data_IF_943805685045
#
_entry.id   IF_943805685045
#
_cell.length_a   1.000
_cell.length_b   1.000
_cell.length_c   1.000
_cell.angle_alpha   90.00
_cell.angle_beta   90.00
_cell.angle_gamma   90.00
#
_symmetry.space_group_name_H-M   'P 1'
#
loop_
_entity.id
_entity.type
_entity.pdbx_description
1 polymer ?
#
# COMPACT_ATOMS: atom_id res chain seq x y z
N UNK A 1 -1.94 14.68 9.34
CA UNK A 1 -1.09 13.46 9.77
C UNK A 1 -1.98 12.50 8.96
N UNK A 2 -0.99 11.71 8.43
CA UNK A 2 -1.58 10.27 7.61
C UNK A 2 -2.58 9.40 9.08
N UNK A 3 -3.68 9.04 8.66
CA UNK A 3 -3.48 7.89 9.89
C UNK A 3 -2.67 6.86 9.85
N UNK A 4 -2.86 5.83 11.01
CA UNK A 4 -1.87 4.67 11.30
C UNK A 4 -2.76 3.45 11.13
N UNK A 5 -2.42 2.81 10.26
CA UNK A 5 -3.01 1.50 9.55
C UNK A 5 -2.42 0.41 10.74
N UNK A 6 -1.42 0.43 11.56
CA UNK A 6 -0.92 0.05 12.07
C UNK A 6 -0.45 -1.74 12.06
N UNK A 7 0.00 -1.37 10.40
CA UNK A 7 0.42 -2.58 9.48
C UNK A 7 2.32 -2.30 9.55
N UNK A 8 2.73 -3.17 10.25
CA UNK A 8 3.89 -3.45 10.27
C UNK A 8 4.96 -4.20 9.39
N UNK A 9 5.62 -3.88 8.51
CA UNK A 9 6.45 -4.05 7.45
C UNK A 9 7.93 -4.67 7.98
N UNK A 10 8.19 -6.01 7.37
CA UNK A 10 9.15 -6.94 7.60
C UNK A 10 10.30 -6.37 6.73
N UNK A 11 11.56 -6.42 7.22
CA UNK A 11 12.81 -6.19 6.72
C UNK A 11 13.05 -6.18 5.31
N UNK A 12 12.65 -7.52 4.71
CA UNK A 12 12.48 -8.11 3.12
C UNK A 12 11.52 -7.20 2.65
N UNK A 13 10.16 -7.17 3.32
CA UNK A 13 8.95 -6.64 2.36
C UNK A 13 9.71 -4.66 2.59
N UNK A 14 10.34 -4.25 3.24
CA UNK A 14 10.44 -2.71 3.14
C UNK A 14 11.78 -2.58 2.00
N UNK A 15 12.81 -3.41 2.36
CA UNK A 15 13.49 -3.70 1.68
C UNK A 15 13.08 -3.98 -0.38
N UNK A 16 12.08 -4.47 -0.71
CA UNK A 16 11.68 -4.74 -1.90
C UNK A 16 10.75 -3.49 -1.98
N UNK A 17 10.02 -2.99 -1.25
CA UNK A 17 9.25 -1.72 -1.73
C UNK A 17 10.53 -0.75 -1.79
N UNK A 18 11.32 -0.03 -1.23
CA UNK A 18 12.50 0.59 -1.33
C UNK A 18 13.39 0.25 -2.93
N UNK A 19 13.51 -0.97 -2.92
CA UNK A 19 14.13 -1.36 -4.40
C UNK A 19 13.28 -1.64 -5.88
N UNK A 20 12.05 -1.32 -5.37
CA UNK A 20 11.21 -1.16 -6.35
C UNK A 20 10.65 0.10 -6.75
N UNK A 21 10.80 1.07 -5.48
CA UNK A 21 10.26 2.26 -5.73
C UNK A 21 11.66 3.57 -6.20
N UNK A 22 12.83 2.87 -5.91
CA UNK A 22 14.20 3.10 -6.40
C UNK A 22 14.48 3.26 -8.08
N UNK A 23 14.19 2.42 -8.98
CA UNK A 23 13.96 1.91 -10.16
C UNK A 23 12.61 3.14 -10.95
N UNK A 24 12.42 3.94 -10.20
CA UNK A 24 11.21 4.73 -11.33
C UNK A 24 12.34 5.83 -11.59
N UNK A 25 11.95 6.25 -12.45
CA UNK A 25 12.24 7.41 -13.38
C UNK A 25 11.31 9.13 -12.63
N UNK A 26 10.35 8.54 -11.81
CA UNK A 26 9.87 9.83 -10.88
C UNK A 26 9.38 9.15 -9.41
N UNK A 27 9.40 10.20 -8.51
CA UNK A 27 9.41 10.03 -7.17
C UNK A 27 8.05 9.43 -6.88
N UNK A 28 7.60 8.44 -7.10
CA UNK A 28 6.20 7.45 -6.99
C UNK A 28 6.02 6.62 -5.24
N UNK A 29 4.53 6.96 -5.71
CA UNK A 29 4.33 6.72 -3.68
C UNK A 29 4.22 5.38 -3.83
N UNK A 30 4.67 4.43 -3.19
CA UNK A 30 4.48 3.01 -2.79
C UNK A 30 3.04 2.93 -2.22
N UNK A 31 2.35 1.98 -3.31
CA UNK A 31 0.76 1.99 -3.46
C UNK A 31 0.79 0.10 -3.29
N UNK A 32 0.02 -0.13 -1.74
CA UNK A 32 -0.37 -1.35 -1.48
C UNK A 32 -1.44 -2.09 -2.56
N UNK A 33 -2.07 -2.65 -3.06
CA UNK A 33 -2.89 -3.28 -4.10
C UNK A 33 -3.07 -5.08 -3.96
N UNK A 34 -4.61 -5.22 -3.81
CA UNK A 34 -4.79 -6.62 -3.84
C UNK A 34 -5.00 -6.72 -5.34
N UNK A 35 -4.76 -7.87 -5.73
CA UNK A 35 -5.29 -8.12 -7.61
C UNK A 35 -6.89 -8.27 -7.39
N UNK A 36 -7.72 -8.01 -8.15
CA UNK A 36 -8.99 -8.14 -7.98
C UNK A 36 -9.65 -9.25 -9.00
N UNK A 37 -10.05 -10.49 -8.11
CA UNK A 37 -10.67 -11.70 -8.61
C UNK A 37 -11.07 -11.77 -7.89
N UNK A 38 -12.62 -11.18 -7.81
CA UNK A 38 -13.71 -11.51 -6.19
C UNK A 38 -13.99 -13.55 -6.12
N UNK A 39 -13.61 -13.24 -4.91
CA UNK A 39 -13.56 -15.04 -4.81
C UNK A 39 -12.32 -15.76 -5.06
N UNK A 40 -11.49 -15.04 -5.65
CA UNK A 40 -10.23 -16.19 -5.66
C UNK A 40 -9.75 -16.36 -4.84
N UNK A 41 -8.94 -17.22 -4.42
CA UNK A 41 -8.23 -17.99 -3.09
C UNK A 41 -6.27 -17.52 -4.12
N UNK A 42 -6.47 -17.23 -5.00
CA UNK A 42 -4.79 -16.67 -5.50
C UNK A 42 -5.08 -15.39 -5.46
N UNK A 43 -5.76 -14.20 -5.11
CA UNK A 43 -5.42 -13.03 -5.47
C UNK A 43 -4.57 -12.38 -4.20
N UNK A 44 -3.40 -11.86 -4.84
CA UNK A 44 -2.01 -11.43 -4.49
C UNK A 44 -2.04 -9.94 -4.12
N UNK A 45 -1.24 -9.63 -2.62
CA UNK A 45 -0.57 -8.37 -2.62
C UNK A 45 0.75 -8.40 -3.59
N UNK A 46 0.44 -7.23 -4.17
CA UNK A 46 1.03 -6.18 -4.94
C UNK A 46 1.59 -4.90 -4.24
N UNK A 47 3.18 -4.63 -4.51
CA UNK A 47 2.92 -3.06 -4.26
C UNK A 47 2.89 -2.26 -5.47
N UNK A 48 2.57 -1.17 -5.98
CA UNK A 48 2.85 -0.83 -7.48
C UNK A 48 3.24 0.85 -7.06
N UNK A 49 3.45 1.46 -7.57
CA UNK A 49 3.80 3.09 -7.75
C UNK A 49 2.67 4.00 -8.37
N UNK A 50 1.94 5.09 -7.34
CA UNK A 50 1.17 5.99 -7.48
C UNK A 50 2.00 7.25 -8.48
N UNK A 51 1.91 7.72 -9.54
CA UNK A 51 2.33 9.24 -9.70
C UNK A 51 1.84 10.30 -8.85
N UNK A 52 2.99 11.36 -8.48
CA UNK A 52 2.41 11.98 -7.18
C UNK A 52 1.35 13.21 -8.24
N UNK A 53 1.58 13.70 -9.39
CA UNK A 53 0.37 14.38 -9.89
C UNK A 53 -1.04 13.81 -9.48
N UNK A 54 -0.67 12.81 -9.41
CA UNK A 54 -2.14 12.05 -9.25
C UNK A 54 -2.56 11.88 -7.35
N UNK A 55 -1.60 12.20 -7.19
CA UNK A 55 -1.70 12.51 -5.21
C UNK A 55 -2.86 13.08 -5.03
N UNK A 56 -2.99 14.15 -5.29
CA UNK A 56 -4.05 14.98 -5.97
C UNK A 56 -5.71 14.85 -5.72
N UNK A 57 -5.73 13.62 -6.48
CA UNK A 57 -7.15 12.90 -6.87
C UNK A 57 -7.51 12.35 -5.61
N UNK A 58 -6.51 11.50 -5.08
CA UNK A 58 -7.17 11.19 -3.38
C UNK A 58 -7.20 11.58 -2.35
N UNK A 59 -6.35 13.16 -2.15
CA UNK A 59 -7.22 13.78 -1.58
C UNK A 59 -8.27 14.39 -1.77
N UNK A 60 -8.43 14.61 -2.88
CA UNK A 60 -10.08 15.28 -3.11
C UNK A 60 -10.72 13.90 -2.83
N UNK A 61 -10.67 12.63 -3.26
CA UNK A 61 -11.44 11.97 -3.39
C UNK A 61 -11.94 11.08 -1.43
N UNK A 62 -10.77 11.46 -0.40
CA UNK A 62 -10.95 11.44 0.84
C UNK A 62 -11.70 12.79 1.46
N UNK A 63 -11.72 13.79 0.98
CA UNK A 63 -12.58 15.16 1.27
C UNK A 63 -13.81 14.83 0.95
N UNK A 64 -14.28 14.13 -0.17
CA UNK A 64 -15.74 14.38 -0.71
C UNK A 64 -16.32 12.69 -0.43
N UNK A 65 -14.83 11.44 0.57
CA UNK A 65 -15.74 10.37 0.96
C UNK A 65 -16.09 10.22 2.02
N UNK A 66 -14.67 11.22 3.14
CA UNK A 66 -14.33 10.66 4.21
C UNK A 66 -13.33 9.54 4.42
N UNK A 67 -13.09 8.64 3.48
CA UNK A 67 -12.40 7.17 3.63
C UNK A 67 -10.79 7.90 3.31
N UNK A 68 -9.91 7.31 4.00
CA UNK A 68 -8.71 7.57 4.22
C UNK A 68 -7.95 6.52 3.26
N UNK A 69 -6.94 7.10 2.55
CA UNK A 69 -5.61 6.65 1.35
C UNK A 69 -4.04 6.62 2.04
N UNK A 70 -3.92 7.07 2.42
CA UNK A 70 -2.40 7.29 3.07
C UNK A 70 -2.63 6.80 4.35
N UNK A 71 -1.32 5.94 4.62
CA UNK A 71 -1.29 5.56 6.29
C UNK A 71 0.21 5.30 6.05
N UNK A 72 0.60 5.36 7.33
CA UNK A 72 2.37 5.40 8.08
C UNK A 72 2.02 4.03 8.54
N UNK A 73 3.06 3.54 7.88
CA UNK A 73 3.57 1.61 8.08
C UNK A 73 5.17 1.74 8.63
N UNK A 74 5.68 1.90 9.67
CA UNK A 74 6.92 1.82 10.30
C UNK A 74 7.67 2.69 9.59
N UNK A 75 7.28 4.08 9.20
CA UNK A 75 7.48 5.62 8.66
C UNK A 75 7.85 5.38 7.36
N UNK A 76 6.99 4.43 6.50
CA UNK A 76 6.68 4.66 4.99
C UNK A 76 5.24 5.12 4.77
N UNK A 77 4.83 6.04 4.08
CA UNK A 77 3.53 6.52 4.02
C UNK A 77 3.44 5.18 2.44
N UNK A 78 2.29 4.62 2.82
CA UNK A 78 1.71 3.89 2.06
C UNK A 78 0.27 4.35 1.34
N UNK A 79 0.02 4.22 -0.04
CA UNK A 79 -1.12 4.63 -0.63
C UNK A 79 -1.88 3.12 -0.80
N UNK A 80 -3.20 3.34 0.24
CA UNK A 80 -4.70 2.26 -0.07
C UNK A 80 -5.56 2.62 -0.73
N UNK A 81 -5.03 2.46 -1.79
CA UNK A 81 -6.25 3.03 -3.01
C UNK A 81 -7.65 2.04 -2.92
N UNK A 82 -7.42 0.82 -2.50
CA UNK A 82 -8.71 -0.12 -2.35
C UNK A 82 -9.14 0.05 -0.60
N UNK A 83 -10.12 0.91 -0.20
CA UNK A 83 -10.16 1.74 1.74
C UNK A 83 -10.78 0.57 1.80
N UNK A 84 -12.09 -0.94 1.37
CA UNK A 84 -12.66 -1.51 1.55
C UNK A 84 -11.12 -3.17 2.12
N UNK A 85 -9.83 -2.80 1.79
CA UNK A 85 -9.09 -3.74 2.04
C UNK A 85 -8.25 -2.92 3.72
N UNK A 86 -8.35 -1.67 4.09
CA UNK A 86 -8.09 -1.65 5.49
C UNK A 86 -8.26 -2.44 6.53
N UNK A 87 -9.75 -2.77 6.44
CA UNK A 87 -9.75 -3.68 7.88
C UNK A 87 -9.06 -5.41 7.55
N UNK A 88 -8.26 -5.83 6.34
CA UNK A 88 -7.84 -6.43 5.68
C UNK A 88 -5.53 -6.51 6.56
N UNK A 89 -5.45 -5.41 6.55
CA UNK A 89 -4.25 -4.99 6.96
C UNK A 89 -4.02 -4.51 8.34
N UNK A 90 -5.00 -4.61 8.99
CA UNK A 90 -4.84 -3.55 10.50
C UNK A 90 -4.40 -4.71 10.91
N UNK A 91 -3.47 -3.96 12.26
CA UNK A 91 -2.64 -4.99 12.79
C UNK A 91 -1.69 -6.02 12.11
N UNK A 92 -2.09 -5.93 10.83
CA UNK A 92 -0.83 -7.15 10.33
C UNK A 92 0.65 -7.15 10.43
N UNK A 93 1.13 -7.92 9.54
CA UNK A 93 2.88 -7.63 8.80
C UNK A 93 2.50 -8.23 7.53
N UNK A 94 3.31 -7.59 6.39
CA UNK A 94 3.51 -7.35 5.20
C UNK A 94 4.48 -7.94 5.53
N UNK A 95 4.60 -9.06 4.58
CA UNK A 95 5.73 -9.53 4.29
C UNK A 95 6.34 -9.84 3.09
N UNK A 96 7.80 -10.17 2.27
CA UNK A 96 8.01 -10.30 1.26
C UNK A 96 8.75 -11.72 1.03
N UNK A 97 8.26 -12.24 0.53
CA UNK A 97 9.03 -13.76 0.92
C UNK A 97 8.41 -14.52 -0.80
N UNK A 98 9.28 -15.19 -1.33
CA UNK A 98 9.52 -15.84 -2.61
C UNK A 98 8.92 -14.86 -3.51
N UNK A 99 9.26 -13.98 -4.09
CA UNK A 99 9.36 -12.96 -4.45
C UNK A 99 7.66 -12.31 -4.91
N UNK A 100 7.33 -12.71 -3.61
CA UNK A 100 5.46 -11.79 -3.58
C UNK A 100 5.41 -11.56 -1.94
N UNK A 101 4.31 -10.42 -2.03
CA UNK A 101 4.22 -9.68 -0.40
C UNK A 101 2.79 -10.66 -0.06
N UNK A 102 2.64 -11.34 0.66
CA UNK A 102 1.77 -12.01 1.89
C UNK A 102 1.87 -11.05 3.10
N UNK A 103 0.39 -11.03 3.24
CA UNK A 103 -0.15 -10.06 4.83
C UNK A 103 -0.37 -11.94 5.32
N UNK A 104 0.12 -11.40 7.11
CA UNK A 104 0.08 -12.63 8.04
C UNK A 104 -0.71 -11.69 9.33
#
# INVERSE_FOLDING_TARGET
MPAALNLRLTDAARAAIDAAMGKLDHEGVPTLLRSWHHGDPRAKWTVGSYDPGRIRFFEQLARVTGLEFFFDCDGLILLVWQPNLVPALEGKTLDYSFRRYVVR
#
